data_IF_587437316986
#
_entry.id   IF_587437316986
#
_cell.length_a   1.000
_cell.length_b   1.000
_cell.length_c   1.000
_cell.angle_alpha   90.00
_cell.angle_beta   90.00
_cell.angle_gamma   90.00
#
_symmetry.space_group_name_H-M   'P 1'
#
loop_
_entity.id
_entity.type
_entity.pdbx_description
1 polymer ?
#
# COMPACT_ATOMS: atom_id res chain seq x y z
N UNK A 1 -29.99 9.29 -10.11
CA UNK A 1 -29.93 8.07 -9.11
C UNK A 1 -31.17 8.42 -8.21
N UNK A 2 -32.22 7.66 -8.08
CA UNK A 2 -33.25 8.00 -6.65
C UNK A 2 -32.66 8.17 -5.48
N UNK A 3 -33.35 8.82 -4.68
CA UNK A 3 -32.90 8.93 -3.20
C UNK A 3 -32.89 7.58 -2.19
N UNK A 4 -33.96 6.94 -2.67
CA UNK A 4 -34.13 5.57 -1.75
C UNK A 4 -32.82 4.70 -1.85
N UNK A 5 -32.24 4.40 -3.44
CA UNK A 5 -30.89 3.78 -3.64
C UNK A 5 -30.07 4.47 -3.05
N UNK A 6 -29.91 5.36 -2.77
CA UNK A 6 -28.65 6.43 -2.05
C UNK A 6 -28.54 6.10 -0.43
N UNK A 7 -30.04 5.94 0.43
CA UNK A 7 -30.41 5.50 1.38
C UNK A 7 -30.07 4.40 1.62
N UNK A 8 -30.58 2.89 0.49
CA UNK A 8 -30.11 1.79 0.54
C UNK A 8 -28.56 1.11 0.34
N UNK A 9 -27.84 1.52 -0.05
CA UNK A 9 -26.67 1.94 -0.29
C UNK A 9 -25.66 2.44 1.04
N UNK A 10 -26.46 3.30 1.63
CA UNK A 10 -26.05 3.66 2.72
C UNK A 10 -25.95 3.22 4.15
N UNK A 11 -27.25 2.33 4.17
CA UNK A 11 -27.66 1.41 5.52
C UNK A 11 -27.17 0.19 4.69
N UNK A 12 -26.30 -0.04 3.84
CA UNK A 12 -25.60 -1.44 3.71
C UNK A 12 -24.37 -1.48 4.37
N UNK A 13 -23.91 -0.29 4.50
CA UNK A 13 -22.34 -0.08 5.13
C UNK A 13 -22.31 -0.18 6.84
N UNK A 14 -23.76 -0.15 7.21
CA UNK A 14 -24.08 -0.48 8.72
C UNK A 14 -24.10 -2.07 8.54
N UNK A 15 -24.43 -2.59 7.79
CA UNK A 15 -24.25 -4.33 7.96
C UNK A 15 -22.67 -5.06 7.54
N UNK A 16 -23.19 -6.27 7.82
CA UNK A 16 -21.64 -7.25 7.70
C UNK A 16 -22.31 -7.63 5.88
N UNK A 17 -23.07 -7.11 5.36
CA UNK A 17 -23.45 -7.62 3.47
C UNK A 17 -22.30 -6.75 2.96
N UNK A 18 -21.94 -7.68 2.01
CA UNK A 18 -20.80 -7.14 1.12
C UNK A 18 -21.05 -8.34 -0.17
N UNK A 19 -21.12 -7.32 -1.28
CA UNK A 19 -21.48 -8.06 -2.66
C UNK A 19 -20.47 -8.95 -3.14
N UNK A 20 -20.67 -10.67 -3.78
CA UNK A 20 -19.69 -10.76 -3.98
C UNK A 20 -18.70 -10.69 -5.04
N UNK A 21 -17.91 -10.18 -6.10
CA UNK A 21 -17.66 -9.28 -7.32
C UNK A 21 -16.51 -10.07 -7.93
N UNK A 22 -16.93 -9.84 -9.12
CA UNK A 22 -15.39 -10.75 -9.82
C UNK A 22 -14.04 -9.53 -9.57
N UNK A 23 -12.84 -10.66 -9.79
CA UNK A 23 -11.69 -9.78 -9.81
C UNK A 23 -11.29 -9.47 -11.54
N UNK A 24 -11.77 -10.11 -11.98
CA UNK A 24 -11.27 -9.60 -13.46
C UNK A 24 -12.80 -9.57 -14.62
N UNK A 25 -12.64 -8.42 -15.52
CA UNK A 25 -13.49 -8.22 -16.53
C UNK A 25 -13.36 -6.94 -16.87
N UNK A 26 -13.48 -6.17 -15.58
CA UNK A 26 -13.32 -4.52 -15.93
C UNK A 26 -12.04 -4.23 -17.16
N UNK A 27 -12.48 -3.02 -18.03
CA UNK A 27 -10.98 -2.59 -18.76
C UNK A 27 -11.04 -0.97 -18.34
N UNK A 28 -12.25 -0.32 -17.43
CA UNK A 28 -12.09 0.87 -17.10
C UNK A 28 -12.64 1.81 -17.85
N UNK A 29 -13.41 1.47 -19.28
CA UNK A 29 -13.43 2.51 -20.05
C UNK A 29 -14.89 2.67 -20.30
N UNK A 30 -15.83 2.23 -19.35
CA UNK A 30 -17.13 3.32 -19.35
C UNK A 30 -17.92 2.65 -17.95
N UNK A 31 -16.63 2.96 -17.03
CA UNK A 31 -16.55 2.54 -15.76
C UNK A 31 -16.19 0.96 -15.52
N UNK A 32 -15.86 0.88 -14.02
CA UNK A 32 -16.06 -0.42 -13.85
C UNK A 32 -17.26 -1.38 -14.05
N UNK A 33 -17.43 -1.65 -15.17
CA UNK A 33 -19.10 -2.28 -15.39
C UNK A 33 -19.59 -3.53 -14.96
N UNK A 34 -18.63 -4.30 -15.09
CA UNK A 34 -18.20 -5.69 -14.79
C UNK A 34 -18.78 -6.18 -13.20
N UNK A 35 -17.55 -5.77 -12.67
CA UNK A 35 -17.60 -5.67 -10.96
C UNK A 35 -18.64 -4.90 -10.34
N UNK A 36 -19.01 -3.61 -10.87
CA UNK A 36 -20.48 -2.79 -10.21
C UNK A 36 -21.58 -3.63 -10.83
N UNK A 37 -21.46 -3.89 -11.64
CA UNK A 37 -22.70 -4.84 -12.37
C UNK A 37 -23.25 -5.83 -11.36
N UNK A 38 -22.11 -6.89 -10.87
CA UNK A 38 -22.10 -8.06 -9.96
C UNK A 38 -22.64 -7.45 -8.76
N UNK A 39 -22.08 -6.41 -8.17
CA UNK A 39 -22.42 -5.62 -6.64
C UNK A 39 -24.16 -5.29 -7.03
N UNK A 40 -24.71 -4.67 -7.88
CA UNK A 40 -25.86 -3.86 -8.36
C UNK A 40 -26.77 -5.49 -8.29
N UNK A 41 -26.40 -6.43 -8.94
CA UNK A 41 -26.95 -7.44 -8.78
C UNK A 41 -27.28 -8.56 -7.84
N UNK A 42 -25.95 -8.22 -6.56
CA UNK A 42 -26.45 -8.86 -5.66
C UNK A 42 -27.52 -7.80 -4.25
N UNK A 43 -27.32 -6.69 -4.78
CA UNK A 43 -28.07 -5.84 -3.93
C UNK A 43 -29.65 -6.22 -4.46
N UNK A 44 -29.90 -6.71 -5.41
CA UNK A 44 -30.98 -7.05 -5.66
C UNK A 44 -31.73 -8.53 -5.50
N UNK A 45 -30.61 -9.04 -4.49
CA UNK A 45 -30.78 -10.70 -4.11
C UNK A 45 -30.31 -11.87 -5.34
N UNK A 46 -29.69 -11.15 -6.51
CA UNK A 46 -28.73 -11.93 -7.18
C UNK A 46 -27.86 -12.38 -6.89
N UNK A 47 -27.33 -13.80 -7.74
CA UNK A 47 -26.15 -14.24 -7.59
C UNK A 47 -25.11 -14.31 -5.98
N UNK A 48 -24.34 -13.90 -5.34
CA UNK A 48 -23.64 -14.30 -4.42
C UNK A 48 -23.24 -12.82 -3.58
N UNK A 49 -23.33 -13.24 -2.47
CA UNK A 49 -22.70 -11.86 -1.93
C UNK A 49 -22.18 -12.82 -0.45
N UNK A 50 -21.97 -11.54 0.76
CA UNK A 50 -21.26 -12.13 2.18
C UNK A 50 -21.92 -11.75 3.01
N UNK A 51 -22.72 -12.45 3.66
CA UNK A 51 -22.60 -12.01 5.41
C UNK A 51 -22.47 -12.66 6.26
N UNK A 52 -21.98 -11.92 7.43
CA UNK A 52 -20.90 -12.39 8.50
C UNK A 52 -19.14 -12.82 8.08
N UNK A 53 -18.87 -12.97 6.82
CA UNK A 53 -17.66 -13.43 6.06
C UNK A 53 -18.11 -14.30 5.73
N UNK A 54 -19.37 -14.98 5.51
CA UNK A 54 -19.66 -16.15 4.86
C UNK A 54 -20.59 -16.35 3.28
N UNK A 55 -19.50 -16.63 1.65
CA UNK A 55 -20.04 -16.47 0.98
C UNK A 55 -21.62 -17.31 0.72
N UNK A 56 -22.75 -17.05 0.10
CA UNK A 56 -23.90 -17.43 0.36
C UNK A 56 -24.82 -16.69 -0.67
N UNK A 57 -26.12 -17.15 -1.27
CA UNK A 57 -26.60 -16.55 -2.51
C UNK A 57 -27.31 -14.99 -2.07
N UNK A 58 -26.82 -14.10 -2.36
CA UNK A 58 -27.09 -13.14 -2.15
C UNK A 58 -28.98 -12.37 -1.37
N UNK A 59 -29.52 -12.88 -1.64
CA UNK A 59 -31.01 -12.74 -1.38
C UNK A 59 -30.72 -13.66 0.38
N UNK A 60 -30.19 -14.70 1.03
CA UNK A 60 -30.41 -15.28 1.82
C UNK A 60 -29.10 -14.04 2.63
N UNK A 61 -28.09 -13.67 2.30
CA UNK A 61 -27.46 -12.70 2.90
C UNK A 61 -28.08 -11.65 3.12
N UNK A 62 -28.82 -10.69 2.28
CA UNK A 62 -29.71 -9.60 2.44
C UNK A 62 -30.63 -9.67 3.82
N UNK A 63 -31.28 -10.87 3.45
CA UNK A 63 -31.86 -11.32 4.71
C UNK A 63 -31.13 -11.29 6.22
N UNK A 64 -30.40 -12.24 5.95
CA UNK A 64 -29.24 -12.36 7.48
C UNK A 64 -28.86 -10.73 7.73
N UNK A 65 -28.28 -10.36 6.95
CA UNK A 65 -28.26 -8.68 7.29
C UNK A 65 -29.54 -7.21 7.52
N UNK A 66 -30.85 -8.17 7.30
CA UNK A 66 -31.65 -7.33 7.57
C UNK A 66 -32.07 -5.94 6.40
N UNK A 67 -31.16 -6.44 5.83
CA UNK A 67 -32.03 -6.00 4.05
C UNK A 67 -32.69 -6.30 3.16
N UNK A 68 -33.23 -5.47 2.66
CA UNK A 68 -33.93 -5.69 1.35
C UNK A 68 -33.48 -5.75 0.21
N UNK A 69 -33.90 -6.34 -0.97
CA UNK A 69 -33.56 -6.62 -2.36
C UNK A 69 -33.52 -5.13 -3.28
N UNK A 70 -33.10 -4.20 -3.79
CA UNK A 70 -33.27 -3.32 -4.29
C UNK A 70 -34.17 -3.29 -5.48
N UNK A 71 -35.26 -2.00 -5.47
CA UNK A 71 -36.10 -1.94 -6.99
C UNK A 71 -34.86 -0.92 -7.38
N UNK A 72 -34.97 -1.09 -8.51
CA UNK A 72 -34.58 -0.49 -9.72
C UNK A 72 -35.49 0.06 -10.36
N UNK A 73 -35.48 1.83 -10.71
CA UNK A 73 -36.44 2.25 -11.81
C UNK A 73 -35.68 2.83 -12.77
N UNK A 74 -36.28 3.53 -13.86
CA UNK A 74 -35.62 4.18 -14.65
C UNK A 74 -34.02 4.18 -15.27
N UNK A 75 -33.03 5.64 -14.58
CA UNK A 75 -31.89 5.17 -14.32
C UNK A 75 -30.92 4.80 -13.67
N UNK A 76 -31.76 4.26 -12.80
CA UNK A 76 -30.77 3.43 -11.61
C UNK A 76 -30.21 2.13 -11.95
N UNK A 77 -29.83 1.61 -12.67
CA UNK A 77 -29.43 0.22 -13.33
C UNK A 77 -28.37 1.33 -13.67
N UNK A 78 -28.47 2.14 -14.67
CA UNK A 78 -26.82 3.03 -15.50
C UNK A 78 -26.22 3.75 -14.58
N UNK A 79 -26.54 4.28 -13.58
CA UNK A 79 -26.13 5.05 -12.31
C UNK A 79 -25.52 4.33 -11.10
N UNK A 80 -25.44 2.92 -10.74
CA UNK A 80 -24.87 1.95 -10.25
C UNK A 80 -23.77 1.51 -10.89
N UNK A 81 -23.80 1.63 -12.18
CA UNK A 81 -22.88 0.21 -12.86
C UNK A 81 -21.73 1.30 -14.11
N UNK A 82 -22.06 2.46 -13.76
CA UNK A 82 -21.43 3.62 -14.67
C UNK A 82 -20.53 4.74 -13.99
N UNK A 83 -19.35 4.35 -13.53
CA UNK A 83 -18.43 4.96 -12.83
C UNK A 83 -17.16 3.79 -12.41
N UNK A 84 -16.27 5.10 -11.99
CA UNK A 84 -14.72 4.21 -11.37
C UNK A 84 -14.68 3.46 -10.26
N UNK A 85 -16.08 3.34 -9.51
CA UNK A 85 -15.69 3.36 -7.88
C UNK A 85 -15.23 2.23 -7.57
N UNK A 86 -14.57 0.93 -8.20
CA UNK A 86 -13.98 0.13 -7.81
C UNK A 86 -12.57 0.00 -8.04
N UNK A 87 -12.17 0.56 -9.04
CA UNK A 87 -10.47 1.41 -9.47
C UNK A 87 -10.27 2.56 -8.24
N UNK A 88 -10.75 3.07 -8.08
CA UNK A 88 -10.80 4.44 -6.97
C UNK A 88 -10.55 3.56 -5.82
N UNK A 89 -11.46 3.00 -5.34
CA UNK A 89 -11.72 2.32 -4.01
C UNK A 89 -10.06 1.12 -3.79
N UNK A 90 -9.92 0.37 -5.09
CA UNK A 90 -8.51 -0.23 -5.24
C UNK A 90 -7.26 0.55 -4.77
N UNK A 91 -7.36 1.44 -5.49
CA UNK A 91 -6.09 2.42 -5.80
C UNK A 91 -5.83 3.25 -4.27
N UNK A 92 -7.14 3.58 -3.73
CA UNK A 92 -6.88 4.31 -1.99
C UNK A 92 -6.47 3.41 -1.42
N UNK A 93 -6.97 2.38 -1.23
CA UNK A 93 -6.63 0.87 -0.26
C UNK A 93 -4.97 0.65 -0.26
N UNK A 94 -4.47 0.70 -1.95
CA UNK A 94 -3.38 0.04 -2.54
C UNK A 94 -2.25 1.60 -2.23
N UNK A 95 -2.57 3.17 -1.99
CA UNK A 95 -1.95 4.29 -1.52
C UNK A 95 -1.77 3.81 -0.32
N UNK A 96 -2.81 3.88 0.76
CA UNK A 96 -2.70 3.86 2.23
C UNK A 96 -2.14 2.84 2.08
N UNK A 97 -1.85 1.33 2.50
CA UNK A 97 -1.38 0.35 2.21
C UNK A 97 0.50 0.47 2.34
N UNK A 98 0.59 0.87 0.79
CA UNK A 98 2.00 1.23 0.29
C UNK A 98 2.19 2.71 1.60
N UNK A 99 1.66 3.62 1.97
CA UNK A 99 2.17 5.09 2.67
C UNK A 99 2.32 4.27 4.07
N UNK A 100 1.91 3.56 4.36
CA UNK A 100 1.77 2.92 5.74
C UNK A 100 3.37 2.22 5.87
N UNK A 101 3.46 0.95 4.63
CA UNK A 101 4.62 0.71 4.45
C UNK A 101 6.01 1.62 4.51
N UNK A 102 5.91 2.65 3.23
CA UNK A 102 6.61 3.61 3.79
C UNK A 102 7.04 4.26 5.10
N UNK A 103 6.32 4.31 5.78
CA UNK A 103 6.54 5.29 7.08
C UNK A 103 7.54 4.01 7.97
N UNK A 104 6.93 2.60 7.71
CA UNK A 104 7.11 1.57 8.68
C UNK A 104 8.39 1.47 8.12
N UNK A 105 9.18 1.21 6.89
CA UNK A 105 10.75 1.28 6.35
C UNK A 105 11.23 2.42 6.52
N UNK A 106 11.00 4.14 6.32
CA UNK A 106 11.83 4.60 6.99
C UNK A 106 11.93 4.38 8.66
N UNK A 107 11.11 4.55 9.40
CA UNK A 107 11.57 4.32 10.80
C UNK A 107 12.27 2.75 11.09
N UNK A 108 12.26 1.36 10.11
CA UNK A 108 13.40 0.59 10.48
C UNK A 108 14.55 0.78 9.54
N UNK A 109 14.43 1.60 8.41
CA UNK A 109 15.75 2.37 8.16
C UNK A 109 16.62 2.97 9.11
N UNK A 110 15.82 3.91 9.90
CA UNK A 110 16.47 4.32 10.68
C UNK A 110 16.74 3.28 12.27
N UNK A 111 16.06 2.60 12.44
CA UNK A 111 17.23 1.21 13.44
C UNK A 111 17.94 0.35 13.25
N UNK A 112 18.13 0.68 11.52
CA UNK A 112 19.09 -0.56 10.48
C UNK A 112 20.73 0.24 11.26
N UNK A 113 20.27 1.92 10.63
CA UNK A 113 21.39 2.82 10.82
C UNK A 113 21.76 2.89 12.31
N UNK A 114 20.57 2.97 13.30
CA UNK A 114 21.27 3.12 15.05
C UNK A 114 21.50 1.73 15.53
N UNK A 115 21.34 0.72 14.97
CA UNK A 115 21.86 -1.09 15.26
C UNK A 115 22.89 -0.87 14.77
N UNK A 116 23.48 -0.87 13.63
CA UNK A 116 25.12 -0.76 13.08
C UNK A 116 26.20 0.74 13.54
N UNK A 117 25.44 1.42 14.22
CA UNK A 117 25.97 2.80 14.52
C UNK A 117 26.99 3.24 13.33
N UNK A 118 26.18 3.19 12.31
CA UNK A 118 26.47 4.06 11.16
C UNK A 118 26.94 5.67 11.64
N UNK A 119 26.93 6.53 10.78
CA UNK A 119 27.36 7.75 10.76
C UNK A 119 26.00 8.29 9.90
N UNK A 120 25.25 9.38 10.64
CA UNK A 120 23.89 9.63 9.68
C UNK A 120 24.26 11.01 9.03
N UNK A 121 25.16 11.08 8.69
CA UNK A 121 25.58 12.58 8.32
C UNK A 121 25.23 12.52 6.79
N UNK A 122 24.92 11.18 6.48
CA UNK A 122 24.02 11.42 4.87
C UNK A 122 22.79 12.21 5.03
N UNK A 123 22.13 12.42 6.01
CA UNK A 123 20.94 13.28 6.64
C UNK A 123 21.18 14.72 6.40
N UNK A 124 22.13 15.37 6.55
CA UNK A 124 23.04 16.37 6.27
C UNK A 124 21.66 17.54 5.82
N UNK A 125 20.83 18.37 6.62
CA UNK A 125 20.65 19.29 6.17
C UNK A 125 20.61 20.23 4.54
N UNK A 126 21.88 20.65 4.80
CA UNK A 126 22.03 21.43 3.58
C UNK A 126 22.94 20.49 2.01
N UNK A 127 23.24 19.20 2.74
CA UNK A 127 23.12 18.02 1.61
C UNK A 127 22.16 18.11 1.01
N UNK A 128 20.97 17.93 2.03
CA UNK A 128 19.32 17.64 1.40
C UNK A 128 19.20 18.91 0.68
N UNK A 129 19.14 19.97 1.04
CA UNK A 129 19.13 21.11 0.37
C UNK A 129 19.60 21.47 -1.09
N UNK A 130 20.51 21.39 -0.83
CA UNK A 130 21.49 21.04 -2.15
C UNK A 130 21.01 20.40 -3.35
N UNK A 131 20.68 19.56 -2.68
CA UNK A 131 20.32 18.15 -4.13
C UNK A 131 18.55 18.75 -4.52
N UNK A 132 18.20 19.49 -3.75
CA UNK A 132 16.82 20.40 -4.71
C UNK A 132 15.61 19.52 -4.80
N UNK A 133 15.33 18.38 -4.13
CA UNK A 133 14.16 17.32 -3.95
C UNK A 133 13.50 17.36 -2.94
N UNK A 134 11.95 18.06 -2.89
CA UNK A 134 11.45 18.56 -1.38
C UNK A 134 11.41 17.64 -0.68
N UNK A 135 10.86 16.12 -1.59
CA UNK A 135 10.44 14.95 -0.33
C UNK A 135 12.10 14.57 0.17
N UNK A 136 13.19 14.63 -0.39
CA UNK A 136 14.36 14.37 -0.15
C UNK A 136 14.65 14.89 1.12
N UNK A 137 14.15 16.47 1.04
CA UNK A 137 14.13 17.33 2.53
C UNK A 137 13.19 16.75 3.82
N UNK A 138 12.29 16.92 3.22
CA UNK A 138 11.42 16.14 4.32
C UNK A 138 11.48 14.71 4.96
N UNK A 139 12.07 13.42 3.97
CA UNK A 139 12.71 12.52 4.42
C UNK A 139 13.62 12.52 4.95
N UNK A 140 14.90 13.26 5.44
CA UNK A 140 16.01 13.54 6.33
C UNK A 140 15.52 14.00 6.86
N UNK A 141 14.56 15.59 7.30
CA UNK A 141 13.94 15.70 8.33
C UNK A 141 13.30 14.76 9.09
N UNK A 142 12.65 14.43 8.95
CA UNK A 142 12.08 12.84 9.58
C UNK A 142 12.80 11.92 10.27
N UNK A 143 14.13 11.43 9.31
CA UNK A 143 15.00 10.64 9.85
C UNK A 143 15.99 11.18 10.78
N UNK A 144 16.46 12.43 10.63
CA UNK A 144 17.11 13.14 11.72
C UNK A 144 16.44 13.07 13.07
N UNK A 145 15.37 13.66 13.06
CA UNK A 145 14.31 13.22 14.09
C UNK A 145 14.36 12.32 14.66
N UNK A 146 13.90 10.71 13.73
CA UNK A 146 13.85 9.62 14.64
C UNK A 146 15.17 9.72 15.09
N UNK A 147 16.40 10.01 14.38
CA UNK A 147 17.88 9.21 15.09
C UNK A 147 18.24 10.45 15.98
N UNK A 148 17.24 11.65 16.64
CA UNK A 148 18.16 12.13 17.53
C UNK A 148 18.48 11.26 18.79
N UNK A 149 20.02 12.14 19.14
CA UNK A 149 20.43 10.99 20.10
C UNK A 149 21.23 9.30 19.54
N UNK A 150 21.08 9.15 18.46
CA UNK A 150 22.67 8.11 17.47
C UNK A 150 23.53 8.81 17.85
N UNK A 151 24.45 7.81 18.60
CA UNK A 151 26.18 8.22 18.50
C UNK A 151 26.55 6.88 17.59
N UNK A 152 27.37 7.36 16.32
CA UNK A 152 28.50 6.44 15.59
C UNK A 152 29.09 5.45 16.45
N UNK A 153 28.94 4.59 16.12
CA UNK A 153 29.95 3.35 16.65
C UNK A 153 31.69 3.82 16.64
N UNK A 154 31.87 4.57 15.29
CA UNK A 154 33.04 4.75 14.87
C UNK A 154 34.04 4.25 14.19
N UNK A 155 33.27 2.35 14.43
CA UNK A 155 33.99 1.37 13.75
C UNK A 155 33.13 0.98 12.36
N UNK A 156 32.55 1.73 11.59
CA UNK A 156 31.82 2.06 10.26
C UNK A 156 32.54 2.91 9.37
N UNK A 157 32.31 1.63 8.36
CA UNK A 157 33.30 2.57 6.69
C UNK A 157 32.92 4.55 6.59
N UNK A 158 33.59 4.97 6.26
CA UNK A 158 33.40 6.44 5.78
C UNK A 158 31.60 6.73 5.09
N UNK A 159 31.89 5.62 4.05
CA UNK A 159 30.66 5.37 3.16
C UNK A 159 29.86 4.20 3.56
N UNK A 160 28.22 4.77 3.57
CA UNK A 160 27.64 3.14 3.74
C UNK A 160 26.86 3.05 2.55
N UNK A 161 26.75 1.61 2.29
CA UNK A 161 26.19 1.38 1.31
C UNK A 161 24.53 2.24 0.40
N UNK A 162 24.51 1.97 -0.61
CA UNK A 162 23.43 2.97 -1.08
C UNK A 162 21.82 2.85 -0.28
N UNK A 163 21.72 1.36 0.02
CA UNK A 163 20.38 1.05 1.09
C UNK A 163 20.60 1.37 2.15
N UNK A 164 21.41 2.34 2.58
CA UNK A 164 21.56 3.17 4.05
C UNK A 164 22.00 4.76 3.31
N UNK A 165 22.94 4.55 2.52
CA UNK A 165 23.44 6.50 2.34
C UNK A 165 22.21 6.88 1.41
N UNK A 166 21.44 6.08 0.44
CA UNK A 166 20.08 6.85 -0.12
C UNK A 166 19.22 6.80 0.05
N UNK A 167 19.14 6.91 1.17
CA UNK A 167 17.43 6.41 2.11
C UNK A 167 16.87 7.27 2.14
N UNK A 168 17.55 8.80 2.25
CA UNK A 168 16.16 10.13 1.77
C UNK A 168 15.91 10.15 0.39
N UNK A 169 17.13 10.12 -0.05
CA UNK A 169 16.57 10.33 -1.93
C UNK A 169 15.27 9.13 -2.15
N UNK A 170 15.38 7.54 -1.93
CA UNK A 170 14.88 6.89 -2.26
C UNK A 170 13.30 7.16 -1.91
N UNK A 171 13.23 7.35 -0.33
CA UNK A 171 11.83 7.58 0.37
C UNK A 171 11.69 9.12 0.46
N UNK A 172 12.45 10.19 -0.46
CA UNK A 172 11.73 11.56 -0.50
C UNK A 172 10.73 11.09 -1.76
N UNK A 173 11.53 10.51 -2.56
CA UNK A 173 10.92 10.40 -4.17
C UNK A 173 9.69 9.39 -3.96
N UNK A 174 9.76 8.47 -3.11
CA UNK A 174 8.25 7.69 -3.37
C UNK A 174 7.70 8.50 -2.11
N UNK A 175 7.79 9.02 -1.13
CA UNK A 175 6.85 10.31 -0.47
C UNK A 175 6.07 11.35 -1.62
N UNK A 176 6.98 11.68 -2.60
CA UNK A 176 6.73 12.71 -3.53
C UNK A 176 5.28 11.92 -5.14
N UNK A 177 5.65 10.71 -4.79
CA UNK A 177 4.82 9.91 -5.89
C UNK A 177 3.63 9.68 -5.06
N UNK A 178 3.64 9.43 -3.74
CA UNK A 178 2.91 9.43 -3.14
C UNK A 178 1.46 10.34 -2.77
N UNK A 179 2.00 11.59 -2.81
CA UNK A 179 1.67 12.42 -2.70
C UNK A 179 0.45 13.02 -4.42
N UNK A 180 1.00 12.89 -5.01
CA UNK A 180 0.46 12.74 -6.44
C UNK A 180 -0.34 11.76 -6.55
N UNK A 181 -0.41 10.51 -5.88
CA UNK A 181 -1.63 8.99 -5.65
C UNK A 181 -2.82 9.98 -5.23
N UNK A 182 -2.43 10.42 -3.89
CA UNK A 182 -3.33 11.16 -3.24
C UNK A 182 -4.05 12.20 -3.90
N UNK A 183 -3.61 13.00 -4.87
CA UNK A 183 -4.38 13.52 -5.26
C UNK A 183 -5.16 13.48 -6.49
N UNK A 184 -4.72 12.03 -6.96
CA UNK A 184 -5.78 10.96 -8.13
C UNK A 184 -7.19 10.84 -7.25
N UNK A 185 -6.87 10.13 -6.37
CA UNK A 185 -7.23 9.88 -5.74
C UNK A 185 -8.95 10.68 -4.36
N UNK A 186 -7.86 11.76 -4.70
CA UNK A 186 -8.99 12.98 -3.56
C UNK A 186 -10.05 13.31 -4.78
N UNK A 187 -9.21 13.28 -6.22
CA UNK A 187 -9.88 14.27 -6.83
C UNK A 187 -11.14 13.33 -7.56
N UNK A 188 -11.07 11.67 -7.61
CA UNK A 188 -11.73 10.76 -8.26
C UNK A 188 -13.37 10.57 -6.73
N UNK A 189 -12.65 10.53 -5.71
CA UNK A 189 -13.84 9.91 -4.52
C UNK A 189 -14.51 11.45 -4.42
N UNK A 190 -13.87 12.90 -4.68
CA UNK A 190 -14.93 14.04 -4.75
C UNK A 190 -15.56 14.23 -6.23
N UNK A 191 -15.38 13.44 -7.35
CA UNK A 191 -15.37 13.59 -8.96
C UNK A 191 -16.97 12.79 -9.10
N UNK A 192 -17.58 13.17 -10.00
CA UNK A 192 -18.56 12.20 -10.29
C UNK A 192 -18.20 11.81 -12.02
N UNK A 193 -18.10 10.24 -11.74
CA UNK A 193 -17.68 9.68 -13.19
C UNK A 193 -18.70 9.10 -13.93
N UNK A 194 -19.89 9.22 -13.82
CA UNK A 194 -21.13 8.62 -14.47
C UNK A 194 -21.53 9.19 -15.83
N UNK A 195 -21.82 8.97 -17.19
CA UNK A 195 -22.57 9.36 -17.84
C UNK A 195 -23.72 8.79 -18.53
N UNK A 196 -25.03 9.46 -18.88
CA UNK A 196 -24.67 11.34 -18.86
C UNK A 196 -24.70 12.18 -17.79
N UNK A 197 -24.60 12.95 -17.36
CA UNK A 197 -24.60 14.18 -16.31
C UNK A 197 -25.81 15.07 -16.43
N UNK A 198 -26.56 15.23 -15.27
CA UNK A 198 -27.27 16.39 -15.54
C UNK A 198 -27.20 16.85 -14.72
N UNK A 199 -27.09 18.57 -15.20
CA UNK A 199 -26.84 20.04 -14.80
C UNK A 199 -28.41 20.92 -14.49
N UNK A 200 -28.44 20.76 -13.25
CA UNK A 200 -29.90 21.46 -13.05
C UNK A 200 -29.58 23.10 -13.71
N UNK A 201 -30.84 23.95 -14.40
CA UNK A 201 -30.49 25.28 -14.47
C UNK A 201 -31.03 25.90 -12.66
N UNK A 202 -29.88 26.97 -12.41
CA UNK A 202 -29.72 27.24 -11.27
C UNK A 202 -30.71 28.31 -10.65
N UNK A 203 -31.18 28.47 -9.27
CA UNK A 203 -32.36 29.01 -9.01
C UNK A 203 -32.09 30.03 -9.65
N UNK A 204 -32.71 31.12 -10.68
CA UNK A 204 -33.06 32.62 -11.14
C UNK A 204 -31.88 32.54 -12.17
N UNK A 205 -31.08 31.53 -12.57
CA UNK A 205 -30.71 31.55 -14.11
C UNK A 205 -31.17 31.45 -15.35
N UNK A 206 -31.74 32.03 -15.96
CA UNK A 206 -32.37 32.41 -17.45
C UNK A 206 -31.85 30.95 -18.81
N UNK A 207 -31.31 30.35 -17.66
CA UNK A 207 -30.56 29.01 -19.33
C UNK A 207 -31.34 28.21 -18.24
N UNK A 208 -32.41 27.40 -19.54
CA UNK A 208 -32.61 25.73 -18.94
C UNK A 208 -31.52 24.79 -18.72
N UNK A 209 -32.00 24.13 -17.54
CA UNK A 209 -30.76 22.78 -17.54
C UNK A 209 -30.48 22.16 -18.36
N UNK A 210 -28.87 21.29 -18.07
CA UNK A 210 -28.87 20.39 -19.67
C UNK A 210 -28.50 18.88 -19.16
N UNK A 211 -28.52 18.04 -19.83
CA UNK A 211 -28.45 17.07 -19.65
C UNK A 211 -27.18 16.77 -20.90
N UNK A 212 -25.71 16.18 -20.24
CA UNK A 212 -24.46 17.02 -21.05
C UNK A 212 -23.61 14.97 -21.10
N UNK A 213 -23.55 14.53 -22.36
CA UNK A 213 -22.58 13.35 -22.64
C UNK A 213 -21.84 13.69 -22.27
N UNK A 214 -20.40 13.07 -22.00
CA UNK A 214 -19.27 12.79 -21.85
C UNK A 214 -18.17 11.21 -21.28
N UNK A 215 -17.11 11.33 -20.66
CA UNK A 215 -16.21 10.67 -20.72
C UNK A 215 -15.33 10.24 -19.31
N UNK A 216 -16.48 10.90 -18.52
CA UNK A 216 -15.70 11.27 -17.42
C UNK A 216 -16.15 9.42 -16.25
N UNK A 217 -16.42 8.32 -16.83
CA UNK A 217 -15.91 7.23 -16.38
C UNK A 217 -14.67 6.36 -17.03
N UNK A 218 -14.08 7.28 -17.67
CA UNK A 218 -12.68 6.93 -18.33
C UNK A 218 -11.00 7.25 -17.57
N UNK A 219 -11.14 5.69 -16.12
CA UNK A 219 -10.27 6.16 -15.47
C UNK A 219 -8.79 5.98 -15.63
N UNK A 220 -8.42 6.54 -16.90
CA UNK A 220 -6.95 6.96 -17.05
C UNK A 220 -6.24 7.77 -16.07
N UNK A 221 -6.85 8.45 -15.45
CA UNK A 221 -5.81 9.33 -14.16
C UNK A 221 -5.17 7.78 -12.88
N UNK A 222 -6.17 7.35 -12.17
CA UNK A 222 -6.28 6.34 -11.68
C UNK A 222 -5.23 5.30 -12.46
N UNK A 223 -5.71 5.10 -13.47
CA UNK A 223 -4.53 3.89 -13.99
C UNK A 223 -3.08 4.05 -14.13
N UNK A 224 -2.86 5.73 -14.76
CA UNK A 224 -1.28 5.82 -14.54
C UNK A 224 -0.70 6.74 -12.93
N UNK A 225 -1.90 6.77 -12.46
CA UNK A 225 -1.24 6.49 -10.64
C UNK A 225 -1.20 5.50 -9.73
N UNK A 226 -2.15 4.34 -10.56
CA UNK A 226 -1.79 2.80 -9.85
C UNK A 226 -0.33 2.16 -10.52
N UNK A 227 -0.08 2.40 -11.70
CA UNK A 227 0.94 2.64 -12.16
C UNK A 227 2.54 2.93 -11.69
N UNK A 228 2.50 4.18 -11.41
CA UNK A 228 3.04 4.61 -10.76
C UNK A 228 3.84 4.12 -8.95
N UNK A 229 2.65 4.25 -8.53
CA UNK A 229 2.02 3.13 -6.98
C UNK A 229 2.85 2.18 -7.24
N UNK A 230 2.77 0.94 -8.00
CA UNK A 230 3.18 -0.29 -8.38
C UNK A 230 4.81 -0.04 -8.41
N UNK A 231 5.47 1.03 -9.32
CA UNK A 231 6.79 1.16 -9.38
C UNK A 231 7.31 1.79 -8.17
N UNK A 232 6.87 2.82 -7.24
CA UNK A 232 6.71 2.73 -6.00
C UNK A 232 6.97 2.00 -4.76
N UNK A 233 5.99 0.95 -4.83
CA UNK A 233 6.10 -0.39 -4.18
C UNK A 233 7.12 -1.40 -4.21
N UNK A 234 7.30 -1.71 -5.70
CA UNK A 234 9.09 -2.08 -6.60
C UNK A 234 10.03 -1.67 -5.61
N UNK A 235 10.47 -0.33 -6.12
CA UNK A 235 11.68 0.43 -5.31
C UNK A 235 11.66 -0.01 -3.77
N UNK A 236 10.54 0.44 -2.87
CA UNK A 236 10.12 0.12 -1.29
C UNK A 236 10.72 -1.17 -1.15
N UNK A 237 10.21 -2.07 -1.80
CA UNK A 237 10.41 -3.76 -1.56
C UNK A 237 11.76 -3.87 -2.26
N UNK A 238 12.48 -3.48 -2.80
CA UNK A 238 13.89 -3.47 -3.02
C UNK A 238 14.88 -2.83 -1.92
N UNK A 239 14.56 -1.48 -1.38
CA UNK A 239 15.14 -0.84 -0.25
C UNK A 239 14.58 -1.85 1.10
N UNK A 240 13.82 -2.92 1.38
CA UNK A 240 13.61 -3.20 2.33
C UNK A 240 14.73 -4.48 2.61
N UNK A 241 14.20 -5.39 1.30
CA UNK A 241 15.30 -6.28 1.26
C UNK A 241 16.31 -6.46 0.87
N UNK A 242 16.93 -5.44 0.24
CA UNK A 242 18.86 -4.99 0.33
C UNK A 242 19.12 -4.52 2.10
N UNK A 243 18.24 -4.25 2.77
CA UNK A 243 18.43 -3.76 4.09
C UNK A 243 18.46 -4.78 5.04
N UNK A 244 17.54 -5.53 4.82
CA UNK A 244 17.64 -7.23 5.14
C UNK A 244 18.82 -8.28 4.82
N UNK A 245 19.07 -8.15 3.39
CA UNK A 245 20.20 -8.60 2.99
C UNK A 245 21.71 -8.08 3.59
N UNK A 246 21.61 -6.94 3.65
CA UNK A 246 22.80 -6.30 4.59
C UNK A 246 23.22 -6.81 5.78
N UNK A 247 21.84 -7.18 6.52
CA UNK A 247 21.96 -7.26 8.06
C UNK A 247 22.04 -8.67 8.20
N UNK A 248 21.74 -9.50 7.08
CA UNK A 248 22.40 -10.83 7.49
C UNK A 248 23.96 -11.59 7.21
N UNK A 249 24.22 -10.75 6.69
CA UNK A 249 25.85 -10.88 5.89
C UNK A 249 27.04 -10.26 6.78
N UNK A 250 27.95 -11.24 7.47
CA UNK A 250 28.75 -10.78 8.56
C UNK A 250 30.01 -10.08 7.93
N UNK A 251 30.05 -9.75 6.62
CA UNK A 251 30.89 -8.73 5.95
C UNK A 251 30.40 -7.25 6.04
N UNK A 252 28.85 -7.08 6.20
CA UNK A 252 28.26 -5.74 5.64
C UNK A 252 27.26 -5.47 6.94
N UNK A 253 27.25 -6.25 8.25
CA UNK A 253 26.77 -6.07 9.21
C UNK A 253 27.64 -6.09 10.74
N UNK A 254 29.15 -5.85 10.17
CA UNK A 254 29.81 -5.51 11.06
C UNK A 254 30.07 -6.75 12.34
N UNK A 255 29.96 -8.11 11.94
CA UNK A 255 30.88 -8.80 11.85
C UNK A 255 30.36 -9.93 13.41
N UNK A 256 28.50 -9.79 12.65
CA UNK A 256 27.37 -10.21 13.44
C UNK A 256 27.32 -12.09 12.75
N UNK A 257 27.07 -12.79 13.55
CA UNK A 257 26.48 -14.26 13.23
C UNK A 257 26.10 -14.42 11.73
N UNK A 258 26.73 -15.18 10.84
CA UNK A 258 25.97 -15.59 9.59
C UNK A 258 24.39 -15.87 9.54
N UNK A 259 23.62 -15.36 8.68
CA UNK A 259 21.98 -15.34 8.79
C UNK A 259 21.64 -14.95 10.27
N UNK A 260 21.75 -14.46 10.78
CA UNK A 260 21.92 -14.00 12.46
C UNK A 260 21.06 -15.22 13.25
N UNK A 261 22.05 -16.44 12.97
CA UNK A 261 21.48 -17.52 13.78
C UNK A 261 22.64 -17.60 15.05
N UNK A 262 21.84 -17.80 15.96
CA UNK A 262 22.35 -18.27 17.38
C UNK A 262 23.82 -19.42 17.33
N UNK A 263 23.50 -20.28 16.53
CA UNK A 263 24.29 -21.27 16.42
C UNK A 263 24.85 -21.70 14.83
N UNK A 264 25.35 -20.92 14.34
CA UNK A 264 26.06 -21.34 12.50
C UNK A 264 26.28 -21.98 12.60
N UNK A 265 25.30 -22.85 11.32
CA UNK A 265 25.65 -24.21 11.04
C UNK A 265 25.02 -25.45 11.51
N UNK A 266 24.69 -25.27 12.79
CA UNK A 266 23.80 -25.98 13.45
C UNK A 266 22.14 -25.59 13.12
N UNK A 267 21.85 -23.99 13.11
CA UNK A 267 20.77 -23.57 12.88
C UNK A 267 20.59 -22.51 11.10
N UNK A 268 19.46 -22.54 11.14
CA UNK A 268 19.59 -21.70 9.91
C UNK A 268 19.10 -19.77 10.57
N UNK A 269 18.64 -19.69 11.11
CA UNK A 269 18.63 -18.09 11.43
C UNK A 269 17.09 -17.62 10.75
N UNK A 270 18.27 -16.52 10.03
CA UNK A 270 16.85 -16.00 8.87
C UNK A 270 17.41 -16.46 7.44
N UNK A 271 17.99 -17.46 6.92
CA UNK A 271 18.16 -17.86 5.95
C UNK A 271 17.03 -17.83 5.26
N UNK A 272 15.65 -18.95 5.69
CA UNK A 272 14.49 -19.14 4.96
C UNK A 272 13.30 -18.05 4.88
N UNK A 273 13.80 -16.76 5.47
CA UNK A 273 13.13 -15.25 5.69
C UNK A 273 14.21 -14.16 4.47
N UNK A 274 15.25 -14.44 4.19
CA UNK A 274 15.58 -13.79 3.05
C UNK A 274 15.51 -14.51 1.74
N UNK A 275 15.22 -15.96 1.86
CA UNK A 275 14.65 -16.42 0.72
C UNK A 275 12.87 -16.42 0.33
N UNK A 276 12.62 -15.91 1.42
CA UNK A 276 11.05 -15.63 0.97
C UNK A 276 11.21 -14.43 0.48
N UNK A 277 12.09 -13.64 0.92
CA UNK A 277 11.93 -11.53 0.60
C UNK A 277 12.43 -11.66 -0.77
N UNK A 278 13.36 -12.34 -1.33
CA UNK A 278 14.12 -12.36 -2.87
C UNK A 278 12.83 -12.41 -3.58
N UNK A 279 12.07 -13.85 -2.99
CA UNK A 279 10.92 -14.07 -4.05
C UNK A 279 9.81 -13.27 -3.93
N UNK A 280 9.34 -12.40 -3.12
CA UNK A 280 8.17 -11.51 -2.76
C UNK A 280 8.84 -10.34 -3.75
N UNK A 281 9.97 -10.05 -3.92
CA UNK A 281 10.20 -8.64 -4.68
C UNK A 281 9.76 -9.50 -6.09
N UNK A 282 10.69 -10.22 -6.68
CA UNK A 282 10.76 -11.15 -7.86
C UNK A 282 9.17 -10.88 -7.90
N UNK A 283 8.20 -11.34 -7.15
CA UNK A 283 7.12 -11.16 -7.81
C UNK A 283 6.30 -9.82 -7.56
N UNK A 284 6.89 -8.44 -6.89
CA UNK A 284 6.26 -7.45 -6.97
C UNK A 284 6.97 -6.98 -8.58
N UNK A 285 8.44 -7.23 -8.41
CA UNK A 285 8.78 -6.28 -9.90
C UNK A 285 8.40 -7.03 -11.04
N UNK A 286 8.14 -8.51 -10.96
CA UNK A 286 6.82 -8.90 -12.06
C UNK A 286 5.33 -8.42 -12.31
N UNK A 287 4.95 -8.16 -11.02
CA UNK A 287 3.64 -7.93 -11.05
C UNK A 287 3.72 -5.87 -11.78
N UNK A 288 5.09 -5.65 -11.57
CA UNK A 288 5.27 -3.63 -11.64
C UNK A 288 4.94 -3.56 -13.02
N UNK A 289 4.47 -4.47 -14.34
CA UNK A 289 4.22 -4.26 -15.52
C UNK A 289 2.94 -3.11 -15.89
N UNK A 290 3.50 -2.01 -16.28
CA UNK A 290 2.25 -0.92 -16.82
C UNK A 290 1.02 -2.12 -16.83
N UNK A 291 -0.05 -1.50 -16.60
CA UNK A 291 -1.67 -2.11 -17.24
C UNK A 291 -2.10 -0.67 -17.87
N UNK A 292 -1.58 -0.05 -17.66
CA UNK A 292 -2.46 1.66 -18.18
C UNK A 292 -1.97 1.69 -19.77
N UNK A 293 -1.32 1.12 -20.14
CA UNK A 293 -0.84 1.07 -21.84
C UNK A 293 -1.43 0.05 -22.40
N UNK A 294 -2.09 -1.24 -21.80
CA UNK A 294 -2.12 -2.66 -22.77
C UNK A 294 -3.55 -2.53 -23.30
N UNK A 295 -4.08 -1.42 -23.64
CA UNK A 295 -5.69 -0.88 -24.58
C UNK A 295 -5.57 -1.99 -25.29
N UNK A 296 -7.15 -2.54 -25.45
CA UNK A 296 -7.15 -3.13 -26.75
C UNK A 296 -8.67 -2.82 -27.03
N UNK A 297 -9.22 -2.50 -28.36
CA UNK A 297 -10.38 -2.57 -28.72
C UNK A 297 -10.92 -3.57 -28.11
N UNK A 298 -12.33 -2.73 -27.87
CA UNK A 298 -13.57 -3.94 -27.38
C UNK A 298 -14.65 -2.94 -27.45
N UNK A 299 -16.06 -4.38 -27.61
CA UNK A 299 -17.63 -3.66 -27.59
C UNK A 299 -17.62 -3.11 -29.27
N UNK A 300 -16.89 -4.29 -29.89
CA UNK A 300 -17.09 -3.51 -31.89
C UNK A 300 -16.75 -2.50 -31.75
N UNK A 301 -15.50 -2.01 -31.35
CA UNK A 301 -14.63 -0.84 -31.33
C UNK A 301 -15.63 0.43 -31.26
N UNK A 302 -16.48 0.29 -30.19
CA UNK A 302 -17.05 1.44 -29.14
C UNK A 302 -16.59 1.92 -28.12
N UNK A 303 -15.91 0.76 -27.60
CA UNK A 303 -14.69 1.09 -26.57
C UNK A 303 -12.76 0.36 -27.40
N UNK A 304 -12.96 1.43 -28.19
CA UNK A 304 -11.43 1.32 -29.15
C UNK A 304 -10.37 1.88 -28.50
N UNK A 305 -9.96 2.56 -27.29
CA UNK A 305 -9.66 2.70 -26.06
C UNK A 305 -9.39 2.37 -24.81
N UNK A 306 -9.18 1.94 -24.09
CA UNK A 306 -9.20 1.65 -22.66
C UNK A 306 -8.13 1.62 -21.74
N UNK A 307 -8.53 2.17 -20.56
CA UNK A 307 -7.37 2.60 -19.69
C UNK A 307 -6.86 1.54 -18.63
N UNK A 308 -7.86 0.44 -18.29
CA UNK A 308 -7.34 -0.66 -17.63
C UNK A 308 -6.90 -0.62 -16.12
N UNK A 309 -7.71 0.70 -15.68
CA UNK A 309 -7.03 1.12 -14.13
C UNK A 309 -7.87 0.21 -12.97
N UNK A 310 -8.82 -0.47 -13.00
CA UNK A 310 -9.01 -1.61 -12.32
C UNK A 310 -7.88 -2.45 -12.17
N UNK A 311 -7.37 -2.96 -12.99
CA UNK A 311 -6.18 -4.15 -12.78
C UNK A 311 -4.85 -3.76 -12.65
N UNK A 312 -5.02 -2.65 -12.95
CA UNK A 312 -3.92 -1.57 -12.31
C UNK A 312 -3.53 -1.24 -10.65
N UNK A 313 -4.78 -1.13 -10.12
CA UNK A 313 -5.10 -0.90 -8.89
C UNK A 313 -5.15 -1.99 -7.76
N UNK A 314 -5.72 -2.88 -8.35
CA UNK A 314 -6.25 -4.10 -7.79
C UNK A 314 -4.79 -4.84 -7.40
N UNK A 315 -3.97 -4.58 -8.43
CA UNK A 315 -2.58 -5.24 -8.18
C UNK A 315 -1.70 -4.91 -7.36
N UNK A 316 -1.52 -3.23 -7.65
CA UNK A 316 -0.67 -2.70 -6.68
C UNK A 316 -1.16 -2.73 -5.35
N UNK A 317 -2.48 -3.10 -4.99
CA UNK A 317 -2.65 -3.53 -3.80
C UNK A 317 -2.36 -4.81 -3.32
N UNK A 318 -2.25 -5.86 -4.06
CA UNK A 318 -1.55 -7.44 -3.52
C UNK A 318 0.15 -6.74 -3.40
N UNK A 319 0.36 -5.92 -4.65
CA UNK A 319 1.87 -5.64 -4.10
C UNK A 319 2.14 -4.97 -2.64
N UNK A 320 1.21 -4.39 -2.35
CA UNK A 320 1.48 -3.48 -0.69
C UNK A 320 1.19 -4.49 -0.04
N UNK A 321 0.69 -5.26 -0.06
CA UNK A 321 0.32 -6.81 0.86
C UNK A 321 2.06 -7.44 0.98
N UNK A 322 2.37 -7.93 0.11
CA UNK A 322 3.78 -8.49 -0.08
C UNK A 322 4.78 -7.51 0.55
N UNK A 323 4.80 -5.97 0.36
CA UNK A 323 5.45 -4.86 0.27
C UNK A 323 5.09 -5.11 2.42
N UNK A 324 4.30 -5.35 2.75
CA UNK A 324 3.88 -5.09 4.46
C UNK A 324 5.21 -6.34 5.03
N UNK A 325 4.54 -7.57 4.66
CA UNK A 325 5.64 -9.05 4.80
C UNK A 325 7.48 -8.32 4.50
N UNK A 326 7.52 -7.68 3.46
CA UNK A 326 9.02 -7.19 3.34
C UNK A 326 9.36 -6.46 4.22
N UNK A 327 8.52 -5.12 4.87
CA UNK A 327 8.38 -4.68 6.63
C UNK A 327 8.82 -5.66 7.71
N UNK A 328 7.92 -6.63 7.80
CA UNK A 328 7.66 -7.41 8.60
C UNK A 328 8.92 -8.52 9.08
N UNK A 329 9.75 -8.92 7.84
CA UNK A 329 10.70 -9.70 7.42
C UNK A 329 12.09 -9.01 7.78
N UNK A 330 12.13 -7.43 7.67
CA UNK A 330 13.43 -6.67 7.67
C UNK A 330 13.16 -6.44 9.69
N UNK A 331 12.33 -6.20 9.98
CA UNK A 331 11.89 -5.71 11.37
C UNK A 331 11.96 -7.15 12.25
N UNK A 332 11.94 -8.60 12.11
CA UNK A 332 12.38 -9.78 12.68
C UNK A 332 13.95 -9.55 12.46
N UNK A 333 14.37 -9.00 11.30
CA UNK A 333 16.07 -9.04 11.52
C UNK A 333 16.61 -8.31 12.22
N UNK A 334 15.88 -6.80 12.36
CA UNK A 334 16.93 -5.80 13.61
C UNK A 334 16.34 -6.20 14.83
N UNK A 335 15.27 -7.30 15.11
CA UNK A 335 15.08 -7.42 16.33
C UNK A 335 16.04 -9.03 16.92
N UNK A 336 16.52 -9.65 16.27
CA UNK A 336 17.39 -10.84 15.83
C UNK A 336 18.84 -10.44 16.15
N UNK A 337 18.95 -9.57 15.16
CA UNK A 337 20.57 -8.71 15.31
C UNK A 337 21.08 -8.00 16.60
N UNK A 338 20.09 -7.69 17.43
CA UNK A 338 20.18 -7.24 18.55
C UNK A 338 20.28 -8.51 19.83
N UNK A 339 19.51 -9.21 19.76
CA UNK A 339 20.02 -10.60 20.53
C UNK A 339 20.57 -11.44 19.85
N UNK A 340 21.42 -11.34 18.66
CA UNK A 340 23.01 -12.37 18.05
C UNK A 340 24.24 -10.96 18.63
N UNK A 341 24.08 -10.09 18.94
CA UNK A 341 24.99 -9.38 20.05
C UNK A 341 24.97 -8.00 18.79
N UNK A 342 24.06 -7.77 18.12
CA UNK A 342 24.47 -6.57 18.05
C UNK A 342 23.80 -5.03 18.98
N UNK A 343 24.38 -4.30 18.73
CA UNK A 343 24.00 -2.80 19.96
C UNK A 343 22.98 -2.80 19.63
N UNK A 344 22.44 -2.47 21.34
CA UNK A 344 20.95 -1.89 20.99
C UNK A 344 21.44 0.08 20.25
N UNK A 345 20.49 0.25 19.92
CA UNK A 345 19.87 1.82 19.52
C UNK A 345 20.55 2.87 20.84
N UNK A 346 20.89 3.84 19.99
CA UNK A 346 20.90 4.95 20.85
C UNK A 346 20.00 5.91 21.30
N UNK A 347 19.59 5.92 19.73
CA UNK A 347 18.39 7.08 20.05
C UNK A 347 16.96 6.41 20.51
N UNK A 348 16.73 7.27 21.18
CA UNK A 348 15.09 6.81 22.08
C UNK A 348 14.15 5.86 21.19
N UNK A 349 13.98 7.03 20.48
CA UNK A 349 12.67 6.67 19.02
C UNK A 349 13.09 5.02 18.46
N UNK A 350 14.32 4.96 18.27
CA UNK A 350 14.78 3.53 18.04
C UNK A 350 14.50 2.14 19.10
N UNK A 351 15.25 3.19 20.31
CA UNK A 351 15.09 1.83 21.33
C UNK A 351 13.67 1.64 21.62
N UNK A 352 12.68 2.60 21.67
CA UNK A 352 11.70 2.12 21.74
C UNK A 352 10.72 1.33 20.70
N UNK A 353 11.20 1.43 19.28
CA UNK A 353 10.38 0.34 18.40
C UNK A 353 11.30 -0.85 18.93
N UNK A 354 12.91 -0.91 18.96
CA UNK A 354 13.28 -2.41 19.27
C UNK A 354 12.34 -3.38 20.10
N UNK A 355 12.28 -2.84 21.33
CA UNK A 355 11.58 -2.85 22.82
C UNK A 355 10.18 -3.30 22.34
N UNK A 356 9.10 -2.64 21.59
CA UNK A 356 7.96 -3.33 21.06
C UNK A 356 8.29 -4.46 19.97
N UNK A 357 9.03 -4.19 19.41
CA UNK A 357 9.52 -5.61 18.71
C UNK A 357 9.97 -6.52 19.46
N UNK A 358 10.79 -6.65 20.29
CA UNK A 358 11.21 -7.45 21.34
C UNK A 358 10.21 -8.41 22.36
N UNK A 359 9.05 -7.52 22.33
CA UNK A 359 7.82 -8.18 23.35
C UNK A 359 7.15 -8.60 22.50
N UNK A 360 6.91 -8.23 21.44
CA UNK A 360 6.26 -9.04 20.36
C UNK A 360 6.60 -10.11 20.27
N UNK A 361 7.85 -10.20 19.80
CA UNK A 361 8.22 -11.61 18.91
C UNK A 361 9.73 -11.97 19.48
N UNK A 362 9.78 -13.51 20.51
CA UNK A 362 10.74 -14.27 20.47
C UNK A 362 12.26 -14.18 19.82
N UNK A 363 13.05 -14.49 20.56
CA UNK A 363 14.28 -15.01 19.37
C UNK A 363 14.09 -15.99 19.36
N UNK A 364 14.53 -15.90 17.92
CA UNK A 364 14.93 -17.23 17.05
C UNK A 364 16.13 -17.93 17.30
N UNK A 365 15.66 -18.86 18.71
CA UNK A 365 16.32 -19.77 19.11
C UNK A 365 15.70 -20.94 20.08
N UNK A 366 15.64 -21.71 20.00
CA UNK A 366 16.08 -23.00 18.08
C UNK A 366 14.82 -22.10 17.18
N UNK A 367 15.43 -22.30 15.88
CA UNK A 367 15.37 -22.78 14.84
C UNK A 367 13.94 -23.50 14.75
N UNK A 368 12.59 -21.84 13.94
CA UNK A 368 11.15 -22.46 13.91
C UNK A 368 10.82 -22.06 12.79
N UNK A 369 9.64 -22.40 12.27
CA UNK A 369 8.56 -21.45 11.44
C UNK A 369 8.59 -19.82 11.77
N UNK A 370 8.73 -19.11 11.00
CA UNK A 370 8.33 -17.50 11.39
C UNK A 370 7.76 -16.63 10.21
N UNK A 371 6.80 -17.69 10.06
CA UNK A 371 5.75 -16.72 9.30
C UNK A 371 4.92 -16.01 9.96
N UNK A 372 4.75 -16.39 11.38
CA UNK A 372 3.75 -15.96 12.35
C UNK A 372 4.41 -14.62 12.86
N UNK A 373 5.77 -14.85 12.65
CA UNK A 373 6.62 -13.48 13.63
C UNK A 373 6.49 -12.67 12.42
N UNK A 374 6.87 -12.93 11.33
CA UNK A 374 6.56 -11.53 9.89
C UNK A 374 5.41 -11.19 9.92
N UNK A 375 4.13 -11.82 9.99
CA UNK A 375 3.12 -11.13 9.85
C UNK A 375 2.90 -10.53 11.55
N UNK A 376 3.25 -11.10 12.67
CA UNK A 376 3.33 -9.93 13.22
C UNK A 376 4.05 -8.75 13.53
N UNK A 377 5.28 -8.82 13.04
CA UNK A 377 5.76 -7.80 12.93
C UNK A 377 5.56 -6.85 11.87
N UNK A 378 4.93 -6.96 10.90
CA UNK A 378 4.29 -6.37 9.96
C UNK A 378 3.07 -5.48 10.52
N UNK A 379 2.33 -5.94 11.21
CA UNK A 379 0.88 -5.52 12.02
C UNK A 379 1.47 -4.45 12.82
N UNK A 380 2.55 -4.91 13.80
CA UNK A 380 3.00 -3.76 14.53
C UNK A 380 3.55 -2.92 14.26
N UNK A 381 3.90 -2.84 13.42
CA UNK A 381 4.56 -1.82 12.71
C UNK A 381 3.09 -0.29 12.25
N UNK A 382 2.79 -1.15 11.57
CA UNK A 382 1.04 -0.64 11.25
C UNK A 382 0.74 0.34 12.06
N UNK A 383 0.55 -0.44 13.59
CA UNK A 383 0.26 0.42 14.65
C UNK A 383 0.65 1.23 15.48
N UNK A 384 2.20 0.89 15.50
CA UNK A 384 3.27 1.43 16.45
C UNK A 384 4.18 2.59 15.62
N UNK A 385 3.54 3.76 14.86
CA UNK A 385 3.54 4.67 13.68
C UNK A 385 4.29 5.77 14.82
N UNK A 386 5.33 5.94 15.27
CA UNK A 386 6.63 7.21 15.96
C UNK A 386 6.52 8.07 14.95
N UNK A 387 5.81 8.42 13.71
CA UNK A 387 6.48 9.31 12.75
C UNK A 387 4.99 10.81 13.17
N UNK A 388 3.98 10.46 14.14
CA UNK A 388 2.76 10.91 14.29
C UNK A 388 3.57 12.24 14.72
N UNK A 389 4.24 12.49 15.37
CA UNK A 389 5.01 13.78 16.21
C UNK A 389 6.25 14.86 15.64
N UNK A 390 6.14 14.65 14.23
CA UNK A 390 6.16 15.62 13.64
C UNK A 390 5.05 16.78 12.70
N UNK A 391 4.89 17.93 13.23
CA UNK A 391 3.93 18.88 12.37
C UNK A 391 3.85 18.77 10.82
#
# INVERSE_FOLDING_TARGET
MSVEIVDRLAAMFATTFCPAVPRFGSVGASGDLIPLAYATQALRGRGHAYADGRRMPAADALAVAGLRPLGLDGRDALALVNGTSVTTAALALACDAVRAAHRSLTSLTCLLVDVLGCDPGFLDADLLRAYGHAGAIDAGARMRHTLAGCTPSGSRPLQEPYSLRCSPQLLGAAEDALRYVDGVVTADLGGISDNPLFFPGGAGEAAPGKVVHGGNFFGQPAAFAADLLASVAAQLGNLAERQLDLLVDPVRNGGLPPMLATAPGAQHGLQGVQLATTALVAEIRRAAGPASMQSLPTNLHNQDVVPFGTQAALRSHDMAELLGLLCGSLALGLRQAVHVGARRPTAPRCAALLDALAEAIAPVDPDRPLDADVRAAARLLVTHDVTHDLP
#
